data_IF_968308006965
#
_entry.id   IF_968308006965
#
_cell.length_a   1.000
_cell.length_b   1.000
_cell.length_c   1.000
_cell.angle_alpha   90.00
_cell.angle_beta   90.00
_cell.angle_gamma   90.00
#
_symmetry.space_group_name_H-M   'P 1'
#
loop_
_entity.id
_entity.type
_entity.pdbx_description
1 polymer ?
#
# COMPACT_ATOMS: atom_id res chain seq x y z
N UNK A 1 7.26 -26.40 13.21
CA UNK A 1 7.08 -25.25 12.85
C UNK A 1 5.82 -24.61 11.59
N UNK A 2 5.83 -25.38 10.55
CA UNK A 2 4.41 -25.08 9.68
C UNK A 2 3.08 -25.18 10.67
N UNK A 3 3.07 -25.92 11.26
CA UNK A 3 1.49 -26.33 13.00
C UNK A 3 1.26 -24.92 13.34
N UNK A 4 2.46 -24.68 14.17
CA UNK A 4 2.40 -23.10 14.93
C UNK A 4 2.61 -22.22 14.14
N UNK A 5 3.09 -21.97 12.75
CA UNK A 5 2.64 -21.10 12.07
C UNK A 5 1.48 -20.79 11.29
N UNK A 6 0.85 -21.90 11.64
CA UNK A 6 -1.14 -22.28 10.79
C UNK A 6 -1.86 -21.82 11.92
N UNK A 7 -1.14 -22.28 13.28
CA UNK A 7 -2.48 -21.58 14.50
C UNK A 7 -2.26 -20.11 14.47
N UNK A 8 -0.86 -19.71 14.87
CA UNK A 8 -0.31 -18.19 14.46
C UNK A 8 -1.45 -17.73 13.66
N UNK A 9 -0.96 -17.73 12.68
CA UNK A 9 -1.66 -17.03 11.38
C UNK A 9 -3.19 -17.18 11.70
N UNK A 10 -3.75 -18.30 11.85
CA UNK A 10 -5.30 -18.49 11.95
C UNK A 10 -5.64 -17.07 13.53
N UNK A 11 -4.86 -17.72 14.34
CA UNK A 11 -5.37 -16.32 15.79
C UNK A 11 -5.31 -14.80 15.31
N UNK A 12 -4.02 -14.59 14.47
CA UNK A 12 -3.50 -13.44 13.57
C UNK A 12 -5.29 -12.78 13.27
N UNK A 13 -5.01 -13.41 12.44
CA UNK A 13 -6.09 -13.44 11.10
C UNK A 13 -7.72 -13.35 11.64
N UNK A 14 -7.67 -14.26 12.57
CA UNK A 14 -9.24 -14.05 13.09
C UNK A 14 -9.09 -12.86 14.22
N UNK A 15 -8.33 -12.56 15.24
CA UNK A 15 -8.41 -11.54 16.39
C UNK A 15 -8.10 -9.84 15.49
N UNK A 16 -7.45 -10.14 14.40
CA UNK A 16 -7.08 -8.79 13.45
C UNK A 16 -8.49 -8.48 12.64
N UNK A 17 -9.35 -9.43 11.78
CA UNK A 17 -10.00 -9.36 11.56
C UNK A 17 -11.52 -8.85 12.46
N UNK A 18 -11.57 -9.48 13.42
CA UNK A 18 -12.61 -9.19 14.23
C UNK A 18 -12.30 -7.65 14.94
N UNK A 19 -11.06 -6.85 15.67
CA UNK A 19 -11.22 -5.70 16.14
C UNK A 19 -11.01 -4.82 14.67
N UNK A 20 -10.92 -5.25 13.59
CA UNK A 20 -10.82 -4.42 12.25
C UNK A 20 -12.32 -3.64 11.88
N UNK A 21 -13.19 -5.27 12.05
CA UNK A 21 -15.05 -5.53 11.88
C UNK A 21 -15.63 -4.50 13.15
N UNK A 22 -14.89 -4.89 14.02
CA UNK A 22 -15.44 -4.02 15.10
C UNK A 22 -15.13 -2.42 15.54
N UNK A 23 -14.10 -2.07 14.89
CA UNK A 23 -13.19 -1.12 15.08
C UNK A 23 -14.03 0.27 13.83
N UNK A 24 -14.39 -0.21 12.93
CA UNK A 24 -15.38 0.18 11.82
C UNK A 24 -15.83 1.52 12.04
N UNK A 25 -15.19 2.55 11.19
CA UNK A 25 -16.16 3.84 11.63
C UNK A 25 -17.18 3.90 11.58
N UNK A 26 -18.22 4.95 12.02
CA UNK A 26 -19.43 5.29 12.47
C UNK A 26 -19.37 6.55 11.32
N UNK A 27 -18.67 6.93 10.97
CA UNK A 27 -18.56 8.43 10.84
C UNK A 27 -19.10 9.29 9.49
N UNK A 28 -19.56 10.13 9.62
CA UNK A 28 -19.92 10.73 8.77
C UNK A 28 -18.96 11.37 7.42
N UNK A 29 -18.78 10.85 6.33
CA UNK A 29 -17.92 11.51 5.52
C UNK A 29 -17.63 12.91 4.89
N UNK A 30 -16.86 13.12 5.20
CA UNK A 30 -16.05 14.84 5.33
C UNK A 30 -15.01 14.88 3.93
N UNK A 31 -14.83 15.83 3.19
CA UNK A 31 -15.98 17.34 3.53
C UNK A 31 -17.26 16.97 2.24
N UNK A 32 -18.16 17.10 3.19
CA UNK A 32 -19.59 17.03 2.31
C UNK A 32 -19.59 16.75 1.12
N UNK A 33 -20.81 16.55 -0.01
CA UNK A 33 -21.24 16.60 -0.53
C UNK A 33 -21.78 18.02 -1.39
N UNK A 34 -20.38 18.59 -2.45
CA UNK A 34 -20.88 19.76 -3.13
C UNK A 34 -19.80 19.74 -4.03
N UNK A 35 -20.12 20.68 -4.91
CA UNK A 35 -19.11 21.60 -5.92
C UNK A 35 -18.33 22.53 -5.82
N UNK A 36 -16.73 22.11 -6.04
CA UNK A 36 -15.65 22.86 -5.93
C UNK A 36 -14.65 23.08 -6.93
N UNK A 37 -13.61 24.06 -6.72
CA UNK A 37 -12.63 24.12 -8.05
C UNK A 37 -12.26 23.32 -8.30
N UNK A 38 -12.29 22.68 -9.87
CA UNK A 38 -12.03 21.52 -10.26
C UNK A 38 -10.22 21.78 -10.01
N UNK A 39 -10.29 20.31 -9.38
CA UNK A 39 -8.11 20.05 -9.27
C UNK A 39 -7.79 19.36 -10.54
N UNK A 40 -8.63 19.25 -11.59
CA UNK A 40 -8.19 18.51 -12.60
C UNK A 40 -8.11 19.51 -13.98
N UNK A 41 -8.56 20.98 -13.62
CA UNK A 41 -8.45 21.99 -14.44
C UNK A 41 -8.22 23.00 -14.34
N UNK A 42 -7.13 23.83 -15.29
CA UNK A 42 -6.83 25.16 -14.64
C UNK A 42 -7.48 26.20 -15.08
N UNK A 43 -8.64 25.59 -15.43
CA UNK A 43 -9.59 26.92 -16.41
C UNK A 43 -10.56 26.63 -14.87
N UNK A 44 -10.97 28.31 -15.06
CA UNK A 44 -12.14 28.39 -14.01
C UNK A 44 -13.44 27.52 -13.99
N UNK A 45 -13.85 26.25 -13.51
CA UNK A 45 -14.50 25.22 -13.67
C UNK A 45 -14.70 24.65 -12.49
N UNK A 46 -15.95 24.40 -11.66
CA UNK A 46 -16.26 23.61 -10.80
C UNK A 46 -16.39 21.78 -10.71
N UNK A 47 -16.09 21.24 -10.27
CA UNK A 47 -16.27 19.65 -10.50
C UNK A 47 -16.69 19.03 -8.60
N UNK A 48 -17.58 18.45 -9.00
CA UNK A 48 -18.69 17.57 -8.05
C UNK A 48 -17.56 16.41 -7.11
N UNK A 49 -18.07 16.83 -6.03
CA UNK A 49 -17.47 16.06 -4.87
C UNK A 49 -18.76 15.07 -4.45
N UNK A 50 -18.83 14.02 -4.28
CA UNK A 50 -20.11 13.52 -3.43
C UNK A 50 -20.07 13.01 -2.26
N UNK A 51 -18.97 13.20 -1.77
CA UNK A 51 -18.68 13.21 -0.06
C UNK A 51 -17.48 11.94 0.01
N UNK A 52 -17.19 11.41 -0.92
CA UNK A 52 -16.06 10.38 -0.75
C UNK A 52 -15.39 10.37 -1.99
N UNK A 53 -15.57 10.93 -2.98
CA UNK A 53 -14.86 10.61 -4.40
C UNK A 53 -15.16 11.78 -5.55
N UNK A 54 -14.29 12.42 -6.04
CA UNK A 54 -14.67 13.24 -7.12
C UNK A 54 -15.23 12.57 -8.77
N UNK A 55 -16.80 13.03 -9.04
CA UNK A 55 -17.33 12.64 -10.07
C UNK A 55 -16.48 12.86 -11.57
N UNK A 56 -17.08 12.70 -12.30
CA UNK A 56 -17.00 13.10 -13.63
C UNK A 56 -17.58 14.50 -13.87
N UNK A 57 -18.74 15.20 -13.15
CA UNK A 57 -19.42 15.84 -13.40
C UNK A 57 -18.67 17.22 -13.36
N UNK A 58 -18.95 18.00 -14.23
CA UNK A 58 -18.17 19.67 -14.42
C UNK A 58 -18.83 20.05 -14.91
N UNK A 59 -19.06 21.87 -14.70
CA UNK A 59 -19.35 22.97 -14.60
C UNK A 59 -19.14 24.27 -14.62
N UNK A 60 -19.17 25.34 -14.97
CA UNK A 60 -18.46 26.71 -15.28
C UNK A 60 -18.37 27.09 -13.91
N UNK A 61 -17.48 27.93 -13.55
CA UNK A 61 -17.14 28.22 -12.10
C UNK A 61 -16.45 29.96 -12.73
N UNK A 62 -16.23 30.32 -11.40
CA UNK A 62 -16.06 32.13 -11.17
C UNK A 62 -14.12 31.35 -10.85
N UNK A 63 -13.89 30.75 -10.12
CA UNK A 63 -12.06 30.68 -9.71
C UNK A 63 -11.20 29.01 -10.72
N UNK A 64 -10.58 29.29 -10.23
CA UNK A 64 -9.30 28.07 -10.63
C UNK A 64 -8.92 27.42 -9.36
N UNK A 65 -8.92 25.64 -9.58
CA UNK A 65 -8.14 25.29 -8.11
C UNK A 65 -7.04 25.99 -7.65
N UNK A 66 -6.77 25.59 -6.65
CA UNK A 66 -5.22 26.44 -6.21
C UNK A 66 -4.25 24.54 -6.13
N UNK A 67 -3.28 24.41 -6.92
CA UNK A 67 -3.46 23.37 -6.85
C UNK A 67 -1.46 22.89 -6.51
N UNK A 68 -0.95 24.14 -5.64
CA UNK A 68 -0.06 23.69 -4.38
C UNK A 68 1.10 24.23 -5.61
N UNK A 69 2.30 23.74 -4.89
CA UNK A 69 3.69 24.03 -5.02
C UNK A 69 4.51 22.60 -5.36
N UNK A 70 5.04 22.44 -5.83
CA UNK A 70 5.90 20.69 -5.77
C UNK A 70 6.87 21.04 -4.48
N UNK A 71 6.70 19.87 -3.73
CA UNK A 71 8.02 19.73 -2.67
C UNK A 71 7.44 20.34 -1.29
N UNK A 72 6.70 21.39 -1.99
CA UNK A 72 6.59 22.36 -0.51
C UNK A 72 5.24 21.86 0.15
N UNK A 73 5.03 22.46 1.35
CA UNK A 73 3.19 22.70 2.33
C UNK A 73 3.61 21.26 3.50
N UNK A 74 3.01 19.91 3.01
CA UNK A 74 2.84 19.03 3.84
C UNK A 74 3.61 17.56 3.49
N UNK A 75 4.37 18.37 2.35
CA UNK A 75 5.49 16.95 1.95
C UNK A 75 6.34 16.33 2.59
N UNK A 76 6.81 17.49 3.87
CA UNK A 76 8.16 16.73 4.74
C UNK A 76 7.33 16.83 6.13
N UNK A 77 7.46 16.18 7.19
CA UNK A 77 7.20 16.09 8.10
C UNK A 77 7.21 15.16 9.18
N UNK A 78 6.63 14.86 10.44
CA UNK A 78 7.04 13.74 11.18
C UNK A 78 7.14 12.22 10.66
N UNK A 79 6.91 11.89 9.38
CA UNK A 79 6.54 10.83 8.90
C UNK A 79 8.29 10.48 8.84
N UNK A 80 9.42 11.53 8.29
CA UNK A 80 10.47 10.81 8.35
C UNK A 80 11.43 10.55 9.72
N UNK A 81 10.41 10.46 10.64
CA UNK A 81 11.38 10.70 11.93
C UNK A 81 10.93 8.81 12.32
N UNK A 82 10.03 8.35 11.64
CA UNK A 82 9.61 6.34 11.61
C UNK A 82 11.29 6.47 10.59
N UNK A 83 11.39 6.65 9.77
CA UNK A 83 12.61 6.28 8.65
C UNK A 83 13.67 6.29 9.20
N UNK A 84 14.14 7.28 10.01
CA UNK A 84 15.40 7.83 10.29
C UNK A 84 15.42 6.61 12.04
N UNK A 85 14.44 6.24 12.10
CA UNK A 85 14.54 5.24 13.14
C UNK A 85 14.67 3.85 12.60
N UNK A 86 14.26 3.88 11.66
CA UNK A 86 14.41 1.87 11.30
C UNK A 86 15.78 2.01 10.73
N UNK A 87 16.37 3.07 10.21
CA UNK A 87 18.15 3.59 10.05
C UNK A 87 18.83 3.11 11.21
N UNK A 88 18.25 3.68 12.23
CA UNK A 88 18.85 3.30 13.90
C UNK A 88 18.88 2.13 13.88
N UNK A 89 17.65 1.76 13.84
CA UNK A 89 17.10 -0.22 14.19
C UNK A 89 18.24 -0.53 13.60
N UNK A 90 18.37 -0.44 12.19
CA UNK A 90 19.41 -1.27 11.15
C UNK A 90 20.24 -1.50 11.86
N UNK A 91 21.29 0.10 11.96
CA UNK A 91 22.35 -0.01 12.50
C UNK A 91 22.91 -0.34 13.42
N UNK A 92 21.99 -0.56 14.85
CA UNK A 92 22.42 -1.37 16.02
C UNK A 92 22.01 -2.77 15.98
N UNK A 93 20.94 -3.08 15.14
CA UNK A 93 20.70 -4.75 14.93
C UNK A 93 21.60 -5.32 14.45
N UNK A 94 21.74 -5.08 13.47
CA UNK A 94 23.23 -5.56 12.34
C UNK A 94 24.34 -5.67 12.75
N UNK A 95 24.81 -4.35 13.52
CA UNK A 95 26.11 -4.36 14.71
C UNK A 95 25.95 -5.75 15.59
N UNK A 96 24.83 -5.68 16.55
CA UNK A 96 24.37 -6.55 17.38
C UNK A 96 24.57 -7.98 16.53
N UNK A 97 24.32 -8.13 15.60
CA UNK A 97 24.38 -9.34 14.74
C UNK A 97 25.45 -9.59 14.26
N UNK A 98 26.22 -9.00 14.20
CA UNK A 98 27.56 -9.28 13.84
C UNK A 98 28.33 -9.55 14.90
N UNK A 99 27.88 -9.42 15.78
CA UNK A 99 28.86 -9.85 17.38
C UNK A 99 28.20 -10.99 17.80
N UNK A 100 27.21 -11.19 17.55
CA UNK A 100 26.36 -12.51 18.09
C UNK A 100 25.68 -14.05 17.17
N UNK A 101 26.10 -13.64 16.24
CA UNK A 101 25.29 -14.13 14.96
C UNK A 101 23.84 -14.96 15.20
N UNK A 102 23.36 -14.22 16.01
CA UNK A 102 22.08 -14.81 16.91
C UNK A 102 20.86 -13.89 15.67
N UNK A 103 20.38 -15.39 15.12
CA UNK A 103 19.32 -15.28 14.39
C UNK A 103 18.39 -14.29 14.57
N UNK A 104 17.67 -14.61 15.82
CA UNK A 104 16.69 -14.26 16.34
C UNK A 104 16.70 -12.37 16.53
N UNK A 105 18.31 -12.23 16.47
CA UNK A 105 18.68 -10.87 16.57
C UNK A 105 18.03 -9.96 15.20
N UNK A 106 18.86 -10.53 14.38
CA UNK A 106 18.07 -10.16 12.86
C UNK A 106 17.42 -10.31 12.58
N UNK A 107 16.09 -10.84 13.19
CA UNK A 107 14.60 -11.64 12.97
C UNK A 107 14.08 -10.11 13.27
N UNK A 108 14.22 -9.78 14.44
CA UNK A 108 13.52 -8.56 15.24
C UNK A 108 13.88 -7.56 15.17
N UNK A 109 15.51 -7.14 14.39
CA UNK A 109 15.73 -6.37 13.72
C UNK A 109 15.09 -5.99 12.09
N UNK A 110 14.62 -7.25 11.46
CA UNK A 110 14.01 -7.25 10.15
C UNK A 110 12.37 -6.33 10.61
N UNK A 111 12.43 -7.17 11.49
CA UNK A 111 10.59 -6.98 11.95
C UNK A 111 10.71 -5.28 12.43
N UNK A 112 10.94 -4.79 13.16
CA UNK A 112 11.47 -3.47 13.64
C UNK A 112 11.78 -2.29 12.69
N UNK A 113 12.38 -2.63 11.82
CA UNK A 113 13.15 -1.88 10.55
C UNK A 113 11.84 -2.01 9.74
N UNK A 114 11.38 -2.86 9.33
CA UNK A 114 9.95 -2.80 8.28
C UNK A 114 9.30 -2.17 8.91
N UNK A 115 8.81 -2.56 9.84
CA UNK A 115 7.63 -1.74 10.92
C UNK A 115 7.38 -0.02 10.47
N UNK A 116 8.67 0.25 11.15
CA UNK A 116 9.14 1.85 11.23
C UNK A 116 8.64 2.08 9.68
N UNK A 117 9.39 1.53 8.32
CA UNK A 117 9.40 1.87 7.27
C UNK A 117 7.68 1.67 6.50
N UNK A 118 7.13 0.93 6.79
CA UNK A 118 5.69 0.97 6.58
C UNK A 118 5.38 2.39 7.28
N UNK A 119 5.40 2.35 8.43
CA UNK A 119 4.81 3.49 9.16
C UNK A 119 5.19 4.88 8.81
N UNK A 120 6.40 5.33 8.19
CA UNK A 120 6.62 6.25 7.64
C UNK A 120 5.63 6.87 6.42
N UNK A 121 5.94 5.15 5.36
CA UNK A 121 5.31 5.52 4.08
C UNK A 121 3.85 5.69 4.41
N UNK A 122 3.47 5.17 5.66
CA UNK A 122 1.73 5.24 5.65
C UNK A 122 1.31 6.63 6.25
N UNK A 123 2.17 7.64 6.99
CA UNK A 123 2.61 8.49 7.85
C UNK A 123 2.74 9.55 6.62
N UNK A 124 3.08 9.26 5.71
CA UNK A 124 3.72 10.14 4.27
C UNK A 124 2.39 10.37 3.16
N UNK A 125 1.52 8.95 2.93
CA UNK A 125 0.14 8.98 2.12
C UNK A 125 -0.97 9.56 2.96
N UNK A 126 -1.01 9.20 4.42
CA UNK A 126 -2.40 10.04 5.05
C UNK A 126 -2.14 11.52 5.41
N UNK A 127 -1.15 12.29 4.60
CA UNK A 127 -0.85 13.11 5.45
C UNK A 127 -1.53 13.98 3.02
N UNK A 128 -1.38 13.27 2.51
CA UNK A 128 -1.48 13.29 1.43
C UNK A 128 -3.74 13.39 1.32
N UNK A 129 -3.89 12.38 1.23
CA UNK A 129 -5.47 12.12 1.69
C UNK A 129 -6.32 12.20 2.99
N UNK A 130 -5.91 12.89 3.45
CA UNK A 130 -6.28 13.09 5.21
C UNK A 130 -7.09 11.85 4.99
N UNK A 131 -6.11 10.51 5.57
CA UNK A 131 -6.83 9.60 5.97
C UNK A 131 -7.15 9.13 7.45
N UNK A 132 -6.64 10.17 8.18
CA UNK A 132 -7.29 10.10 9.53
C UNK A 132 -8.79 10.26 9.51
N UNK A 133 -8.97 11.15 8.90
CA UNK A 133 -10.42 11.83 9.09
C UNK A 133 -11.66 10.56 8.32
N UNK A 134 -11.27 9.42 7.74
CA UNK A 134 -11.81 8.45 7.20
C UNK A 134 -11.21 6.42 7.81
N UNK A 135 -10.19 6.76 8.63
CA UNK A 135 -9.36 5.81 9.13
C UNK A 135 -8.66 6.19 10.78
N UNK A 136 -9.07 5.41 11.37
CA UNK A 136 -8.57 5.57 12.99
C UNK A 136 -7.19 4.09 12.87
N UNK A 137 -6.04 4.81 13.88
CA UNK A 137 -4.85 3.81 13.90
C UNK A 137 -5.00 2.36 14.40
N UNK A 138 -6.18 2.15 15.63
CA UNK A 138 -6.39 0.82 15.75
C UNK A 138 -7.16 0.03 14.58
N UNK A 139 -7.58 0.30 13.97
CA UNK A 139 -8.14 -0.13 12.57
C UNK A 139 -6.99 -0.42 11.15
N UNK A 140 -5.75 0.45 11.37
CA UNK A 140 -4.48 -0.08 10.51
C UNK A 140 -3.87 -0.48 11.35
N UNK A 141 -4.21 -1.02 12.39
CA UNK A 141 -2.91 -1.77 12.80
C UNK A 141 -3.78 -3.49 13.27
N UNK A 142 -4.76 -2.99 13.24
CA UNK A 142 -5.98 -4.69 13.20
C UNK A 142 -5.89 -5.18 11.40
N UNK A 143 -6.11 -4.51 10.77
CA UNK A 143 -5.72 -4.89 9.33
C UNK A 143 -4.47 -4.96 9.14
N UNK A 144 -3.53 -4.47 9.27
CA UNK A 144 -2.08 -5.44 9.45
C UNK A 144 -1.91 -6.99 9.92
N UNK A 145 -2.33 -6.79 11.05
CA UNK A 145 -2.15 -7.94 11.90
C UNK A 145 -3.12 -8.91 11.28
N UNK A 146 -4.20 -8.87 10.79
CA UNK A 146 -5.23 -9.86 10.02
C UNK A 146 -4.44 -9.94 9.07
N UNK A 147 -3.91 -9.22 8.43
CA UNK A 147 -3.20 -9.71 6.67
C UNK A 147 -1.43 -10.30 7.02
N UNK A 148 -1.26 -9.97 8.26
CA UNK A 148 -0.02 -10.94 8.68
C UNK A 148 -0.57 -12.12 9.01
N UNK A 149 -1.31 -12.44 9.79
CA UNK A 149 -2.02 -13.81 9.82
C UNK A 149 -2.73 -14.83 8.30
N UNK A 150 -2.70 -13.61 7.47
CA UNK A 150 -3.52 -14.20 6.31
C UNK A 150 -2.33 -15.11 5.57
N UNK A 151 -1.46 -14.16 5.81
CA UNK A 151 0.17 -14.46 4.73
C UNK A 151 0.89 -15.53 5.22
N UNK A 152 0.37 -16.29 6.78
CA UNK A 152 1.14 -17.16 7.55
C UNK A 152 0.27 -18.39 6.97
N UNK A 153 -1.37 -18.32 7.01
CA UNK A 153 -2.17 -19.56 7.08
C UNK A 153 -2.14 -19.23 5.56
N UNK A 154 -2.34 -18.73 4.44
CA UNK A 154 -3.05 -18.62 3.12
C UNK A 154 -2.07 -18.33 2.34
N UNK A 155 -1.18 -17.48 2.60
CA UNK A 155 0.20 -17.25 1.70
C UNK A 155 0.73 -18.49 1.83
N UNK A 156 1.36 -18.31 2.51
CA UNK A 156 2.68 -19.73 2.53
C UNK A 156 2.04 -21.09 2.73
N UNK A 157 1.02 -21.26 2.75
CA UNK A 157 0.86 -22.85 2.17
C UNK A 157 -0.12 -22.89 0.92
N UNK A 158 -0.06 -21.62 0.33
CA UNK A 158 -0.44 -22.12 -1.36
C UNK A 158 0.62 -21.95 -1.81
N UNK A 159 2.09 -20.57 -1.47
CA UNK A 159 3.28 -20.88 -2.07
C UNK A 159 3.83 -22.27 -1.99
N UNK A 160 3.68 -23.13 -0.50
CA UNK A 160 4.07 -24.47 -0.55
C UNK A 160 3.59 -25.48 -1.71
N UNK A 161 2.00 -25.25 -1.48
CA UNK A 161 1.47 -26.31 -2.52
C UNK A 161 2.00 -26.13 -3.81
N UNK A 162 2.01 -24.69 -5.17
CA UNK A 162 2.38 -24.25 -5.87
C UNK A 162 4.22 -25.05 -6.44
N UNK A 163 4.49 -24.45 -5.26
CA UNK A 163 6.10 -25.65 -5.46
C UNK A 163 6.33 -26.71 -5.34
N UNK A 164 5.09 -27.56 -4.50
CA UNK A 164 5.30 -29.34 -4.51
C UNK A 164 4.68 -29.92 -6.23
N UNK A 165 3.91 -29.08 -6.61
CA UNK A 165 2.89 -29.49 -7.84
C UNK A 165 3.99 -29.38 -9.14
N UNK A 166 4.92 -27.67 -9.32
CA UNK A 166 5.36 -27.56 -10.24
C UNK A 166 6.43 -26.49 -10.44
N UNK A 167 7.34 -27.43 -8.89
CA UNK A 167 8.69 -26.84 -8.78
C UNK A 167 8.81 -25.21 -8.76
N UNK A 168 9.78 -24.51 -8.18
CA UNK A 168 10.07 -23.40 -8.17
C UNK A 168 9.67 -22.04 -9.12
N UNK A 169 9.91 -22.79 -10.45
CA UNK A 169 9.42 -22.01 -11.31
C UNK A 169 7.91 -21.50 -11.35
N UNK A 170 6.84 -22.66 -11.06
CA UNK A 170 5.60 -22.91 -11.21
C UNK A 170 4.92 -21.88 -9.81
N UNK A 171 6.16 -22.00 -8.80
CA UNK A 171 5.55 -21.06 -7.32
C UNK A 171 6.16 -20.04 -7.83
N UNK A 172 7.00 -19.01 -8.64
CA UNK A 172 7.32 -17.89 -8.82
C UNK A 172 6.64 -17.16 -9.84
N UNK A 173 5.89 -17.85 -10.83
CA UNK A 173 5.12 -17.61 -11.81
C UNK A 173 3.38 -17.49 -11.56
N UNK A 174 3.52 -17.85 -10.17
CA UNK A 174 2.15 -17.79 -9.75
C UNK A 174 2.03 -17.02 -8.36
N UNK A 175 3.19 -16.62 -8.20
CA UNK A 175 3.85 -16.04 -6.08
C UNK A 175 2.28 -14.49 -6.66
N UNK A 176 2.68 -13.78 -7.45
CA UNK A 176 1.86 -12.51 -7.47
C UNK A 176 0.38 -12.48 -7.47
N UNK A 177 -0.20 -13.99 -7.69
CA UNK A 177 -1.34 -14.04 -7.61
C UNK A 177 -2.07 -14.78 -6.12
N UNK A 178 -0.94 -15.54 -5.92
CA UNK A 178 -1.10 -16.40 -4.20
C UNK A 178 -1.08 -15.23 -3.24
N UNK A 179 -0.20 -14.08 -3.33
CA UNK A 179 0.09 -13.55 -2.63
C UNK A 179 -0.87 -12.34 -2.84
N UNK A 180 -0.54 -11.73 -4.00
CA UNK A 180 -2.26 -10.37 -3.76
C UNK A 180 -3.33 -10.88 -3.24
N UNK A 181 -3.81 -12.24 -3.33
CA UNK A 181 -4.75 -12.74 -3.16
C UNK A 181 -5.03 -12.78 -1.18
N UNK A 182 -4.05 -13.63 -1.06
CA UNK A 182 -3.48 -13.60 0.23
C UNK A 182 -3.73 -11.94 0.71
N UNK A 183 -3.32 -11.16 0.56
CA UNK A 183 -3.34 -9.69 1.12
C UNK A 183 -4.60 -9.04 1.16
N UNK A 184 -5.11 -9.62 0.03
CA UNK A 184 -6.57 -8.81 -0.84
C UNK A 184 -8.34 -9.23 -0.12
N UNK A 185 -7.86 -10.44 0.84
CA UNK A 185 -8.94 -11.50 1.37
C UNK A 185 -9.13 -10.10 2.75
N UNK A 186 -8.14 -9.98 3.44
CA UNK A 186 -8.90 -8.86 4.59
C UNK A 186 -9.90 -7.50 4.12
N UNK A 187 -8.92 -6.96 3.38
CA UNK A 187 -9.45 -5.23 2.74
C UNK A 187 -10.90 -6.04 1.86
N UNK A 188 -11.02 -7.45 0.96
CA UNK A 188 -12.40 -7.71 0.10
C UNK A 188 -13.61 -7.38 1.13
N UNK A 189 -13.20 -8.56 2.07
CA UNK A 189 -14.02 -9.15 3.14
C UNK A 189 -14.66 -8.40 4.17
N UNK A 190 -13.96 -7.45 4.79
CA UNK A 190 -14.54 -6.03 5.32
C UNK A 190 -15.38 -5.21 4.61
N UNK A 191 -14.68 -4.74 3.18
CA UNK A 191 -15.87 -4.22 2.17
C UNK A 191 -17.17 -5.01 1.97
N UNK A 192 -17.39 -6.35 1.67
CA UNK A 192 -18.07 -7.41 1.41
C UNK A 192 -19.16 -7.11 2.64
N UNK A 193 -18.50 -6.59 3.86
CA UNK A 193 -19.45 -6.94 5.27
C UNK A 193 -19.96 -5.70 5.29
N UNK A 194 -19.86 -4.11 4.72
CA UNK A 194 -20.35 -3.23 4.30
C UNK A 194 -19.12 -1.95 5.43
N UNK A 195 -18.18 -2.21 5.84
CA UNK A 195 -17.29 -1.60 6.34
C UNK A 195 -16.01 -0.71 5.18
N UNK A 196 -15.53 0.21 5.49
CA UNK A 196 -14.93 0.79 4.84
C UNK A 196 -14.61 0.86 3.17
N UNK A 197 -16.43 1.08 3.04
CA UNK A 197 -16.42 1.36 1.44
C UNK A 197 -16.00 2.75 1.06
N UNK A 198 -15.44 3.40 1.63
CA UNK A 198 -15.09 4.99 1.67
C UNK A 198 -13.88 4.67 0.83
N UNK A 199 -13.78 5.57 -0.50
CA UNK A 199 -12.34 4.55 -1.30
C UNK A 199 -10.55 5.07 -0.80
N UNK A 200 -11.18 6.34 0.11
CA UNK A 200 -9.93 6.47 1.04
C UNK A 200 -9.40 5.77 1.93
N UNK A 201 -10.20 5.03 2.45
CA UNK A 201 -10.69 4.16 3.56
C UNK A 201 -9.52 2.74 2.99
N UNK A 202 -10.50 2.55 1.75
CA UNK A 202 -9.92 1.69 0.89
C UNK A 202 -8.63 1.43 0.61
N UNK A 203 -7.70 2.52 0.53
CA UNK A 203 -6.71 3.28 0.13
C UNK A 203 -6.03 2.55 1.82
N UNK A 204 -6.26 3.02 2.57
CA UNK A 204 -5.56 2.93 3.75
C UNK A 204 -5.26 1.50 4.25
N UNK A 205 -6.61 0.66 4.39
CA UNK A 205 -6.74 -0.51 4.51
C UNK A 205 -5.87 -2.18 3.25
N UNK A 206 -5.68 -1.19 2.19
CA UNK A 206 -5.03 -2.05 1.18
C UNK A 206 -3.71 -2.09 1.57
N UNK A 207 -3.36 -0.43 2.15
CA UNK A 207 -2.03 -0.12 2.56
C UNK A 207 -1.19 -0.72 3.63
N UNK A 208 -2.33 -0.90 4.64
CA UNK A 208 -2.20 -1.51 6.07
C UNK A 208 -1.91 -3.28 5.99
N UNK A 209 -2.69 -3.96 4.68
CA UNK A 209 -2.87 -5.14 4.29
C UNK A 209 -1.41 -5.44 3.73
N UNK A 210 -0.78 -4.90 2.97
CA UNK A 210 0.65 -4.63 2.17
C UNK A 210 1.73 -4.94 3.12
N UNK A 211 1.68 -3.90 4.27
CA UNK A 211 2.13 -3.96 5.50
C UNK A 211 2.53 -4.66 6.06
N UNK A 212 1.29 -5.51 6.61
CA UNK A 212 1.09 -6.77 7.26
C UNK A 212 1.93 -8.00 6.56
N UNK A 213 1.90 -8.59 5.69
CA UNK A 213 2.60 -8.83 4.94
C UNK A 213 4.02 -8.40 4.62
N UNK A 214 4.01 -7.54 4.25
CA UNK A 214 5.73 -7.08 4.11
C UNK A 214 6.72 -7.15 5.40
N UNK A 215 6.10 -7.40 6.58
CA UNK A 215 6.28 -7.02 7.91
C UNK A 215 6.49 -9.11 8.04
N UNK A 216 5.95 -9.56 8.12
CA UNK A 216 5.56 -11.27 8.56
C UNK A 216 6.39 -12.05 7.44
N UNK A 217 6.66 -11.45 5.97
CA UNK A 217 7.76 -12.34 4.76
C UNK A 217 9.07 -11.36 5.30
N UNK A 218 9.01 -10.42 5.41
CA UNK A 218 10.93 -10.13 5.60
C UNK A 218 11.41 -10.11 6.70
N UNK A 219 10.23 -10.88 7.82
CA UNK A 219 10.81 -11.13 9.64
C UNK A 219 11.31 -12.97 9.01
N UNK A 220 10.63 -13.04 8.41
CA UNK A 220 10.32 -14.58 7.91
C UNK A 220 11.60 -15.11 7.45
N UNK A 221 12.05 -14.41 6.05
CA UNK A 221 13.05 -14.34 4.99
C UNK A 221 14.34 -14.07 5.87
N UNK A 222 14.41 -13.06 7.16
CA UNK A 222 15.08 -12.33 8.19
C UNK A 222 15.81 -14.21 9.06
N UNK A 223 14.58 -15.02 9.29
CA UNK A 223 15.27 -15.89 10.21
C UNK A 223 15.58 -17.04 9.06
N UNK A 224 15.11 -17.20 7.42
CA UNK A 224 15.84 -18.22 6.72
C UNK A 224 16.79 -18.32 6.61
N UNK A 225 16.87 -16.63 5.85
CA UNK A 225 18.19 -16.36 5.37
C UNK A 225 19.76 -16.61 6.23
N UNK A 226 19.50 -15.87 7.62
CA UNK A 226 20.04 -16.30 8.75
C UNK A 226 20.86 -17.86 9.12
N UNK A 227 19.25 -18.44 9.12
CA UNK A 227 19.51 -20.21 9.98
C UNK A 227 20.04 -20.93 8.07
N UNK A 228 20.48 -20.52 7.07
CA UNK A 228 20.26 -20.99 5.97
C UNK A 228 19.64 -22.21 5.50
N UNK A 229 18.06 -21.71 5.85
CA UNK A 229 16.71 -22.75 5.76
C UNK A 229 15.97 -22.30 4.42
N UNK A 230 16.66 -21.43 4.07
CA UNK A 230 15.40 -20.94 2.57
C UNK A 230 16.13 -21.71 1.55
N UNK A 231 15.11 -21.99 0.45
CA UNK A 231 14.71 -22.51 -0.80
C UNK A 231 15.93 -21.55 -1.51
N UNK A 232 17.23 -22.33 -2.28
CA UNK A 232 17.83 -21.82 -3.45
C UNK A 232 16.32 -21.35 -4.71
N UNK A 233 16.49 -19.97 -5.47
CA UNK A 233 15.90 -19.81 -6.36
C UNK A 233 16.49 -20.40 -7.35
N UNK A 234 17.67 -20.69 -7.70
CA UNK A 234 18.59 -21.19 -8.71
C UNK A 234 18.24 -22.85 -8.59
N UNK A 235 17.77 -23.26 -7.69
CA UNK A 235 18.07 -24.80 -7.45
C UNK A 235 19.47 -25.87 -6.89
N UNK A 236 20.21 -24.92 -6.69
CA UNK A 236 21.44 -25.33 -6.11
C UNK A 236 21.24 -25.87 -4.51
N UNK A 237 22.38 -25.57 -3.94
CA UNK A 237 22.85 -25.96 -2.44
C UNK A 237 22.34 -24.59 -2.34
N UNK A 238 22.08 -24.43 -0.73
CA UNK A 238 21.39 -23.33 -0.32
C UNK A 238 23.40 -22.46 -0.15
N UNK A 239 23.37 -21.58 -0.46
CA UNK A 239 24.50 -20.69 -0.42
C UNK A 239 25.23 -20.77 0.96
N UNK A 240 26.52 -20.74 0.73
CA UNK A 240 27.29 -20.73 2.52
C UNK A 240 26.53 -18.88 3.11
N UNK A 241 26.02 -19.13 3.85
CA UNK A 241 25.73 -17.97 5.04
C UNK A 241 26.50 -17.34 5.60
N UNK A 242 26.95 -15.98 4.85
CA UNK A 242 28.07 -15.25 6.14
C UNK A 242 27.40 -13.94 6.35
N UNK A 243 28.06 -13.83 7.82
CA UNK A 243 27.11 -12.10 8.50
C UNK A 243 27.17 -11.13 7.26
N UNK A 244 28.20 -11.07 6.21
CA UNK A 244 27.31 -9.68 5.10
C UNK A 244 26.65 -10.59 4.52
N UNK A 245 26.50 -11.43 4.07
CA UNK A 245 25.57 -11.78 3.00
C UNK A 245 24.04 -11.64 3.35
N UNK A 246 23.95 -12.15 5.00
CA UNK A 246 22.81 -11.73 5.80
C UNK A 246 22.41 -10.27 5.82
N UNK A 247 23.13 -9.38 6.33
CA UNK A 247 22.79 -7.93 6.46
C UNK A 247 22.39 -6.89 5.18
N UNK A 248 23.31 -7.70 3.82
CA UNK A 248 23.03 -7.08 2.63
C UNK A 248 21.57 -7.69 2.07
N UNK A 249 21.28 -9.17 2.51
CA UNK A 249 20.10 -9.29 2.12
C UNK A 249 18.83 -8.57 2.88
N UNK A 250 18.75 -8.72 3.80
CA UNK A 250 18.10 -7.30 4.66
C UNK A 250 18.04 -5.85 4.18
N UNK A 251 19.00 -5.43 4.30
CA UNK A 251 18.86 -3.99 3.53
C UNK A 251 18.03 -4.08 2.00
N UNK A 252 18.71 -4.89 1.22
CA UNK A 252 18.01 -5.40 0.41
C UNK A 252 16.28 -5.54 -0.23
N UNK A 253 15.87 -6.30 0.95
CA UNK A 253 14.72 -6.47 1.14
C UNK A 253 13.99 -5.76 1.57
N UNK A 254 13.91 -4.36 2.80
CA UNK A 254 13.87 -3.82 3.47
C UNK A 254 13.31 -2.37 2.79
N UNK A 255 14.51 -2.19 1.75
CA UNK A 255 14.38 -1.33 0.99
C UNK A 255 13.70 -1.43 -0.76
N UNK A 256 14.27 -2.74 -1.14
CA UNK A 256 14.25 -2.77 -2.46
C UNK A 256 13.24 -3.71 -2.95
N UNK A 257 12.99 -4.67 -1.76
CA UNK A 257 11.54 -5.87 -2.61
C UNK A 257 10.46 -5.63 -1.56
N UNK A 258 10.42 -5.64 -0.19
CA UNK A 258 8.98 -5.42 0.74
C UNK A 258 8.40 -4.33 -0.08
N UNK A 259 9.20 -3.31 -0.12
CA UNK A 259 7.63 -2.06 -0.87
C UNK A 259 7.17 -1.97 -1.57
N UNK A 260 7.21 -3.25 -2.65
CA UNK A 260 6.07 -3.89 -3.79
C UNK A 260 4.75 -4.59 -3.22
N UNK A 261 5.15 -5.07 -2.29
CA UNK A 261 4.14 -5.28 -1.55
C UNK A 261 2.38 -4.58 -0.88
N UNK A 262 3.21 -3.29 0.17
CA UNK A 262 2.23 -2.13 0.01
C UNK A 262 1.80 -1.40 -1.07
N UNK A 263 2.79 -0.92 -2.32
CA UNK A 263 2.32 -0.41 -3.44
C UNK A 263 1.48 -1.10 -4.82
N UNK A 264 1.96 -2.64 -4.81
CA UNK A 264 0.82 -2.99 -5.22
C UNK A 264 -0.34 -3.63 -4.98
N UNK A 265 -0.51 -3.82 -3.67
CA UNK A 265 -1.76 -3.97 -2.92
C UNK A 265 -2.55 -2.90 -2.81
N UNK A 266 -1.85 -1.49 -2.86
CA UNK A 266 -2.43 0.08 -3.05
C UNK A 266 -2.38 0.23 -3.59
N UNK A 267 -2.09 0.12 -5.47
CA UNK A 267 -2.60 0.28 -6.73
C UNK A 267 -3.97 -0.33 -6.61
N UNK A 268 -4.08 -1.35 -6.57
CA UNK A 268 -4.99 -2.52 -6.50
C UNK A 268 -6.61 -1.93 -6.09
N UNK A 269 -6.23 -1.38 -4.62
CA UNK A 269 -7.43 -0.84 -3.82
C UNK A 269 -7.61 0.30 -4.45
N UNK A 270 -6.94 1.62 -4.82
CA UNK A 270 -6.88 2.70 -4.98
C UNK A 270 -7.65 2.53 -6.64
N UNK A 271 -7.52 1.72 -7.87
CA UNK A 271 -8.52 1.30 -8.48
C UNK A 271 -9.81 1.13 -8.11
N UNK A 272 -9.97 -0.67 -7.56
CA UNK A 272 -11.28 -1.13 -6.95
C UNK A 272 -11.69 -0.74 -6.16
N UNK A 273 -11.53 -0.16 -5.43
CA UNK A 273 -12.36 0.77 -4.08
C UNK A 273 -13.23 2.17 -5.33
N UNK A 274 -12.47 2.86 -5.64
CA UNK A 274 -12.91 4.00 -6.93
C UNK A 274 -13.99 3.50 -7.66
N UNK A 275 -13.45 2.51 -8.58
CA UNK A 275 -14.21 2.00 -9.47
C UNK A 275 -15.52 1.60 -8.43
N UNK A 276 -16.01 0.58 -7.85
CA UNK A 276 -16.87 0.12 -6.87
C UNK A 276 -17.86 1.34 -6.32
N UNK A 277 -16.93 2.15 -5.95
CA UNK A 277 -17.59 3.66 -5.87
C UNK A 277 -18.63 4.05 -6.72
N UNK A 278 -17.82 4.42 -7.68
CA UNK A 278 -18.53 5.29 -8.86
C UNK A 278 -19.42 4.61 -9.31
N UNK A 279 -19.38 3.26 -10.17
CA UNK A 279 -20.49 2.67 -10.81
C UNK A 279 -21.16 2.23 -9.90
N UNK A 280 -21.12 1.68 -9.16
CA UNK A 280 -21.97 0.79 -7.70
C UNK A 280 -22.13 -0.33 -8.14
N UNK A 281 -21.06 -0.79 -8.07
CA UNK A 281 -21.26 -1.97 -8.90
C UNK A 281 -19.84 -2.91 -8.48
N UNK A 282 -19.97 -3.64 -7.45
CA UNK A 282 -18.67 -4.85 -7.63
C UNK A 282 -18.33 -5.45 -8.65
N UNK A 283 -17.19 -5.94 -8.57
CA UNK A 283 -16.58 -6.36 -9.97
C UNK A 283 -16.27 -6.07 -11.22
N UNK A 284 -16.16 -4.62 -10.92
CA UNK A 284 -16.12 -4.21 -12.41
C UNK A 284 -15.09 -4.23 -13.59
N UNK A 285 -14.96 -4.47 -14.57
CA UNK A 285 -14.02 -4.62 -15.45
C UNK A 285 -12.54 -3.61 -15.07
N UNK A 286 -12.43 -2.72 -14.54
CA UNK A 286 -12.06 -1.86 -14.12
C UNK A 286 -11.21 -2.55 -12.85
N UNK A 287 -11.63 -2.58 -11.88
CA UNK A 287 -11.38 -3.45 -10.74
C UNK A 287 -10.85 -4.80 -10.97
N UNK A 288 -11.24 -5.26 -11.85
CA UNK A 288 -10.91 -6.26 -11.63
C UNK A 288 -9.41 -6.79 -12.53
N UNK A 289 -9.31 -5.84 -13.14
CA UNK A 289 -8.36 -5.68 -14.41
C UNK A 289 -6.98 -5.05 -13.79
N UNK A 290 -7.31 -4.13 -12.57
CA UNK A 290 -6.41 -3.40 -11.80
C UNK A 290 -5.95 -4.38 -11.08
N UNK A 291 -6.43 -5.56 -10.33
CA UNK A 291 -6.37 -6.31 -9.26
C UNK A 291 -5.16 -7.41 -10.65
N UNK A 292 -6.22 -7.90 -11.56
CA UNK A 292 -4.80 -9.10 -12.35
C UNK A 292 -3.72 -8.16 -12.96
N UNK A 293 -3.83 -7.29 -12.90
CA UNK A 293 -2.79 -6.19 -13.28
C UNK A 293 -1.38 -6.10 -11.96
N UNK A 294 -1.57 -5.95 -10.89
CA UNK A 294 -1.12 -6.38 -10.00
C UNK A 294 -0.18 -7.10 -9.86
N UNK A 295 -1.33 -8.61 -10.13
CA UNK A 295 -0.63 -10.23 -9.61
C UNK A 295 0.18 -10.21 -10.79
N UNK A 296 -0.28 -10.34 -11.81
CA UNK A 296 0.59 -10.28 -12.98
C UNK A 296 2.33 -9.67 -12.98
N UNK A 297 2.03 -8.32 -12.57
CA UNK A 297 3.33 -7.22 -12.23
C UNK A 297 4.51 -8.24 -11.15
N UNK A 298 3.41 -8.55 -9.84
CA UNK A 298 4.17 -8.90 -8.90
C UNK A 298 4.78 -10.39 -9.24
N UNK A 299 4.05 -11.60 -10.06
CA UNK A 299 4.69 -12.48 -10.38
C UNK A 299 6.18 -12.39 -11.11
N UNK A 300 5.75 -11.23 -12.01
CA UNK A 300 7.12 -11.17 -13.23
C UNK A 300 8.08 -10.37 -12.29
N UNK A 301 7.58 -9.95 -10.82
CA UNK A 301 9.21 -9.29 -10.46
C UNK A 301 9.53 -10.29 -9.35
N UNK A 302 8.65 -11.08 -9.25
CA UNK A 302 9.44 -12.21 -8.19
C UNK A 302 10.17 -13.94 -9.36
N UNK A 303 9.68 -13.99 -10.55
CA UNK A 303 9.80 -14.71 -11.24
C UNK A 303 10.91 -13.94 -12.59
N UNK A 304 11.72 -12.63 -11.95
CA UNK A 304 13.05 -12.02 -12.32
C UNK A 304 14.16 -12.63 -11.51
N UNK A 305 13.58 -13.24 -9.58
CA UNK A 305 14.80 -13.61 -9.24
C UNK A 305 15.51 -14.84 -9.87
N UNK A 306 15.10 -15.65 -10.42
CA UNK A 306 15.34 -17.13 -11.63
C UNK A 306 15.73 -16.87 -12.49
N UNK A 307 15.71 -15.71 -13.58
CA UNK A 307 16.03 -15.44 -14.72
C UNK A 307 17.83 -15.13 -14.60
N UNK A 308 18.35 -14.71 -13.92
CA UNK A 308 19.63 -14.37 -13.63
C UNK A 308 20.53 -15.57 -13.29
N UNK A 309 19.99 -16.94 -12.75
CA UNK A 309 20.58 -17.98 -12.22
C UNK A 309 21.49 -18.29 -13.07
N UNK A 310 23.06 -18.58 -12.37
CA UNK A 310 24.35 -18.50 -12.91
C UNK A 310 25.12 -17.60 -13.23
N UNK A 311 24.42 -16.52 -13.68
CA UNK A 311 24.86 -14.84 -14.35
C UNK A 311 25.33 -13.90 -13.59
N UNK A 312 26.14 -13.85 -12.89
CA UNK A 312 26.42 -12.54 -11.87
C UNK A 312 25.74 -11.06 -12.22
N UNK A 313 26.28 -11.14 -13.46
CA UNK A 313 26.14 -10.11 -14.35
C UNK A 313 24.46 -9.51 -14.30
N UNK A 314 24.01 -10.44 -15.02
CA UNK A 314 22.30 -10.59 -15.13
C UNK A 314 21.74 -10.20 -13.63
N UNK A 315 22.29 -10.62 -12.78
CA UNK A 315 21.17 -10.69 -11.28
C UNK A 315 21.78 -9.43 -10.73
N UNK A 316 22.98 -8.73 -10.67
CA UNK A 316 23.14 -7.13 -10.55
C UNK A 316 22.37 -6.45 -11.61
N UNK A 317 22.54 -6.15 -12.37
CA UNK A 317 21.20 -5.74 -13.81
C UNK A 317 19.97 -6.11 -13.37
N UNK A 318 19.71 -6.74 -12.65
CA UNK A 318 18.19 -7.25 -12.31
C UNK A 318 17.95 -6.61 -11.10
N UNK A 319 19.07 -6.61 -10.14
CA UNK A 319 18.45 -6.14 -9.06
C UNK A 319 18.70 -4.56 -8.79
N UNK A 320 19.51 -3.79 -9.56
CA UNK A 320 19.27 -2.68 -10.50
C UNK A 320 18.25 -2.40 -10.62
N UNK A 321 16.91 -2.83 -11.79
CA UNK A 321 16.13 -2.65 -12.40
C UNK A 321 14.83 -2.74 -11.06
N UNK A 322 15.34 -3.66 -10.17
CA UNK A 322 14.13 -3.58 -9.20
C UNK A 322 13.93 -2.24 -8.36
N UNK A 323 15.37 -1.31 -7.97
CA UNK A 323 15.05 -0.07 -7.36
C UNK A 323 14.25 1.20 -8.46
N UNK A 324 14.49 0.96 -10.00
CA UNK A 324 13.64 1.62 -10.76
C UNK A 324 12.65 1.30 -10.67
N UNK A 325 12.21 0.04 -10.64
CA UNK A 325 10.63 -0.56 -10.50
C UNK A 325 9.95 0.03 -9.44
N UNK A 326 10.56 0.24 -8.25
CA UNK A 326 9.99 0.49 -6.89
C UNK A 326 9.38 1.61 -7.16
N UNK A 327 10.60 2.80 -7.97
CA UNK A 327 9.65 4.04 -8.59
C UNK A 327 8.76 4.27 -9.33
N UNK A 328 8.62 3.55 -9.96
CA UNK A 328 8.04 3.23 -11.11
C UNK A 328 6.73 2.50 -10.65
N UNK A 329 6.37 2.07 -9.73
CA UNK A 329 5.36 1.41 -9.10
C UNK A 329 5.09 2.34 -8.05
N UNK A 330 5.47 3.23 -7.29
CA UNK A 330 5.44 4.11 -6.38
C UNK A 330 4.27 5.60 -7.09
N UNK A 331 5.47 5.61 -8.52
CA UNK A 331 4.52 6.55 -9.84
C UNK A 331 2.95 6.35 -10.10
N UNK A 332 2.90 5.07 -10.71
CA UNK A 332 1.50 4.25 -10.61
C UNK A 332 0.78 4.68 -9.69
N UNK A 333 0.97 4.26 -8.30
CA UNK A 333 0.38 4.01 -6.92
C UNK A 333 0.02 5.50 -6.46
N UNK A 334 0.87 6.36 -6.61
CA UNK A 334 0.80 8.22 -6.69
C UNK A 334 -0.56 8.31 -7.86
N UNK A 335 -0.63 8.09 -8.97
CA UNK A 335 -0.76 8.49 -10.53
C UNK A 335 -2.87 7.67 -9.58
N UNK A 336 -2.81 7.02 -9.16
CA UNK A 336 -4.38 6.44 -8.86
C UNK A 336 -4.55 7.12 -7.30
N UNK A 337 -3.35 7.04 -6.24
CA UNK A 337 -4.05 7.25 -4.85
C UNK A 337 -4.61 8.90 -5.01
N UNK A 338 -3.99 9.67 -5.88
CA UNK A 338 -4.27 11.29 -5.53
C UNK A 338 -5.88 11.08 -6.29
N UNK A 339 -6.10 10.70 -7.00
CA UNK A 339 -7.54 10.66 -7.35
C UNK A 339 -8.50 10.54 -6.14
N UNK A 340 -7.95 10.37 -5.48
CA UNK A 340 -8.85 10.14 -3.95
C UNK A 340 -8.59 11.34 -3.23
N UNK A 341 -7.44 12.37 -3.09
CA UNK A 341 -7.28 13.59 -2.72
C UNK A 341 -8.56 14.13 -2.27
N UNK A 342 -8.70 14.66 -1.26
CA UNK A 342 -10.25 15.39 -0.92
C UNK A 342 -9.90 17.08 -1.15
N UNK A 343 -11.53 17.60 -1.60
CA UNK A 343 -11.49 18.65 -1.51
C UNK A 343 -10.85 19.99 -0.72
N UNK A 344 -10.49 19.51 0.50
CA UNK A 344 -10.06 20.52 1.62
C UNK A 344 -8.22 20.50 1.43
N UNK A 345 -7.68 19.30 1.10
CA UNK A 345 -6.26 19.08 0.72
C UNK A 345 -6.13 19.31 -0.59
N UNK A 346 -6.57 20.30 -1.88
CA UNK A 346 -6.64 21.15 -3.01
C UNK A 346 -5.87 22.19 -2.51
N UNK A 347 -4.42 22.17 -2.99
CA UNK A 347 -3.48 23.16 -2.26
C UNK A 347 -2.63 23.08 -1.26
N UNK A 348 -2.86 22.27 -0.49
CA UNK A 348 -2.18 22.50 0.74
C UNK A 348 -1.63 20.83 0.65
N UNK A 349 -1.56 19.97 -0.32
CA UNK A 349 -0.60 18.79 -0.79
C UNK A 349 -0.21 19.61 -1.79
N UNK A 350 1.57 18.38 -2.34
CA UNK A 350 2.16 19.01 -3.03
C UNK A 350 1.72 18.73 -4.43
N UNK A 351 1.60 19.33 -5.97
CA UNK A 351 1.03 19.69 -7.27
C UNK A 351 1.33 17.74 -7.67
N UNK A 352 1.90 17.50 -6.97
CA UNK A 352 1.89 15.78 -7.88
C UNK A 352 1.08 14.87 -7.36
N UNK A 353 0.07 15.37 -5.84
CA UNK A 353 -0.77 15.01 -5.38
C UNK A 353 -2.10 15.18 -5.42
N UNK A 354 -2.66 16.53 -6.45
CA UNK A 354 -3.20 16.84 -6.77
C UNK A 354 -3.78 16.35 -7.83
N UNK A 355 -5.72 15.91 -8.12
CA UNK A 355 -6.21 14.91 -8.94
C UNK A 355 -6.24 14.97 -9.96
N UNK A 356 -5.76 14.47 -11.00
CA UNK A 356 -5.79 14.39 -12.49
C UNK A 356 -6.87 13.21 -13.18
N UNK A 357 -7.25 13.73 -14.83
CA UNK A 357 -7.24 12.18 -15.57
C UNK A 357 -8.90 11.64 -14.60
N UNK A 358 -9.65 12.88 -14.58
CA UNK A 358 -10.66 11.91 -13.39
C UNK A 358 -12.07 11.95 -14.80
N UNK A 359 -12.33 11.82 -15.65
CA UNK A 359 -13.27 12.16 -16.93
C UNK A 359 -13.85 13.66 -16.79
N UNK A 360 -14.75 14.09 -17.67
CA UNK A 360 -15.69 14.90 -17.88
C UNK A 360 -16.80 14.86 -18.34
N UNK A 361 -17.66 15.21 -17.73
CA UNK A 361 -19.45 15.10 -18.07
C UNK A 361 -20.18 16.66 -17.70
N UNK A 362 -20.04 16.84 -18.41
CA UNK A 362 -20.41 18.60 -18.97
C UNK A 362 -21.92 18.61 -18.44
N UNK A 363 -22.15 19.18 -17.21
CA UNK A 363 -23.68 19.45 -16.53
C UNK A 363 -24.14 20.63 -16.43
N UNK A 364 -25.32 21.38 -16.85
CA UNK A 364 -25.68 22.35 -16.92
C UNK A 364 -25.59 23.22 -15.59
N UNK A 365 -25.66 24.61 -15.63
CA UNK A 365 -25.16 25.35 -14.48
C UNK A 365 -26.46 25.17 -13.03
N UNK A 366 -27.62 25.10 -13.65
CA UNK A 366 -28.87 24.87 -12.53
C UNK A 366 -28.46 23.83 -11.93
N UNK A 367 -27.57 22.74 -12.78
CA UNK A 367 -27.76 21.23 -11.24
C UNK A 367 -26.83 22.20 -10.37
N UNK A 368 -25.71 22.81 -10.27
CA UNK A 368 -25.06 23.48 -9.37
C UNK A 368 -25.18 24.55 -9.01
N UNK A 369 -25.67 24.43 -7.54
CA UNK A 369 -26.31 25.82 -6.92
C UNK A 369 -25.42 26.61 -6.69
N UNK A 370 -25.40 28.00 -6.81
CA UNK A 370 -25.09 28.57 -6.97
C UNK A 370 -24.00 29.05 -5.38
N UNK A 371 -22.39 29.14 -5.49
CA UNK A 371 -21.86 29.07 -4.67
C UNK A 371 -22.41 29.79 -3.43
N UNK A 372 -23.16 29.34 -2.28
CA UNK A 372 -23.15 30.15 -1.22
C UNK A 372 -22.56 30.89 -0.61
N UNK A 373 -22.91 32.16 -1.31
CA UNK A 373 -21.90 33.07 -1.00
C UNK A 373 -21.39 33.37 0.64
N UNK A 374 -20.35 33.32 0.74
CA UNK A 374 -19.91 33.06 2.20
C UNK A 374 -20.50 34.23 3.29
N UNK A 375 -21.13 33.54 4.03
CA UNK A 375 -22.60 33.95 4.87
C UNK A 375 -21.61 35.60 5.01
N UNK A 376 -21.85 36.58 4.71
CA UNK A 376 -20.71 37.53 5.47
C UNK A 376 -20.94 37.68 6.71
N UNK A 377 -19.46 37.58 7.40
CA UNK A 377 -19.50 37.84 8.60
C UNK A 377 -19.86 38.91 9.32
N UNK A 378 -21.10 38.62 10.00
CA UNK A 378 -21.96 40.04 10.40
C UNK A 378 -20.69 40.52 10.84
N UNK A 379 -20.75 41.90 10.77
CA UNK A 379 -20.03 42.79 10.99
C UNK A 379 -19.80 43.05 12.28
N UNK A 380 -18.48 42.46 12.90
CA UNK A 380 -18.95 43.46 14.53
C UNK A 380 -18.95 44.56 14.86
N UNK A 381 -20.27 45.00 15.63
CA UNK A 381 -20.69 45.97 15.80
C UNK A 381 -20.03 46.46 17.34
#
# INVERSE_FOLDING_TARGET
MVLLLNVLGAVLLAAGFYAAWRLAPQRPDAPPARWYPDPASKAARRRFWDGEAWTARVTAGTEAANRGHHFRGRFWGRWVWPLVGAGVVLLAGTTLYRSTENVHVIAVTSFLAMALVCWAFYGFVARQLALPEVIGLGQIVAVAVASAGATFLVGLNLNDLTGSIGGISLATALVGLTEETSKLLVPIALFLLGTYRNPRAGVAIGLASGFGFAIAETTLYAYQTAAASGPDFCGGDTPAVTTGTVIAAQVARIFGVSPFHWLFTGIAVAIAWRAWHLYGRKGTPAALGGILLVMVVHSLNDTSATLGCGEPTVQSLLAMLRYVLVIVMYLVFKAWARKHTPPQMIGAVSTGWTPKHLGEQSVPADEAPAEDSPAREPADG
#
